data_IF_699806571246
#
_entry.id   IF_699806571246
#
_cell.length_a   1.000
_cell.length_b   1.000
_cell.length_c   1.000
_cell.angle_alpha   90.00
_cell.angle_beta   90.00
_cell.angle_gamma   90.00
#
_symmetry.space_group_name_H-M   'P 1'
#
loop_
_entity.id
_entity.type
_entity.pdbx_description
1 polymer ?
#
# COMPACT_ATOMS: atom_id res chain seq x y z
N UNK A 1 -13.91 -27.72 4.86
CA UNK A 1 -13.76 -27.68 3.33
C UNK A 1 -12.78 -28.78 2.79
N UNK A 2 -12.92 -28.81 1.36
CA UNK A 2 -12.18 -29.89 0.82
C UNK A 2 -10.96 -29.25 0.16
N UNK A 3 -9.94 -29.78 0.78
CA UNK A 3 -8.43 -29.62 -0.32
C UNK A 3 -8.67 -29.87 -1.24
N UNK A 4 -7.93 -29.62 -2.52
CA UNK A 4 -7.74 -29.75 -3.54
C UNK A 4 -5.97 -29.81 -3.85
N UNK A 5 -5.26 -30.61 -5.03
CA UNK A 5 -3.85 -30.68 -5.17
C UNK A 5 -3.96 -30.60 -6.58
N UNK A 6 -2.86 -29.39 -6.66
CA UNK A 6 -2.51 -28.54 -7.90
C UNK A 6 -0.86 -29.26 -8.40
N UNK A 7 -0.65 -30.08 -9.60
CA UNK A 7 0.29 -30.27 -9.37
C UNK A 7 1.19 -29.54 -10.88
N UNK A 8 0.24 -28.88 -11.55
CA UNK A 8 0.66 -28.77 -13.21
C UNK A 8 0.86 -27.32 -13.16
N UNK A 9 2.16 -26.41 -13.99
CA UNK A 9 1.83 -25.39 -13.68
C UNK A 9 0.90 -24.45 -15.01
N UNK A 10 0.52 -25.83 -15.94
CA UNK A 10 -0.75 -25.59 -16.57
C UNK A 10 -1.98 -25.52 -16.61
N UNK A 11 -2.55 -25.99 -15.32
CA UNK A 11 -3.53 -25.18 -14.28
C UNK A 11 -3.71 -24.05 -14.64
N UNK A 12 -5.12 -23.37 -15.41
CA UNK A 12 -5.46 -22.43 -15.55
C UNK A 12 -5.30 -21.32 -14.15
N UNK A 13 -6.21 -21.75 -12.96
CA UNK A 13 -5.69 -20.95 -11.57
C UNK A 13 -4.45 -20.45 -11.50
N UNK A 14 -3.54 -21.29 -12.04
CA UNK A 14 -2.17 -21.09 -11.47
C UNK A 14 -1.66 -20.01 -12.61
N UNK A 15 -1.86 -19.96 -13.88
CA UNK A 15 -1.54 -19.37 -15.20
C UNK A 15 -2.03 -17.51 -14.44
N UNK A 16 -3.53 -17.69 -14.72
CA UNK A 16 -4.17 -16.81 -14.07
C UNK A 16 -3.25 -15.48 -12.94
N UNK A 17 -3.36 -16.55 -11.84
CA UNK A 17 -2.51 -16.35 -10.45
C UNK A 17 -1.24 -15.57 -10.95
N UNK A 18 -0.52 -16.16 -11.84
CA UNK A 18 1.26 -16.01 -11.81
C UNK A 18 1.02 -14.81 -12.87
N UNK A 19 0.03 -14.16 -13.74
CA UNK A 19 -0.31 -12.94 -14.67
C UNK A 19 -0.47 -11.62 -13.62
N UNK A 20 -1.06 -11.89 -12.40
CA UNK A 20 -1.39 -10.40 -11.31
C UNK A 20 0.32 -10.49 -10.84
N UNK A 21 0.99 -11.19 -10.39
CA UNK A 21 1.91 -10.73 -10.00
C UNK A 21 3.11 -9.87 -10.83
N UNK A 22 3.35 -10.10 -12.51
CA UNK A 22 4.20 -9.56 -13.42
C UNK A 22 3.19 -8.48 -13.72
N UNK A 23 1.86 -8.01 -14.06
CA UNK A 23 1.19 -6.86 -14.52
C UNK A 23 -0.04 -6.36 -13.68
N UNK A 24 0.36 -4.96 -13.64
CA UNK A 24 -0.46 -4.37 -12.94
C UNK A 24 -2.20 -3.94 -13.84
N UNK A 25 -2.12 -4.03 -15.56
CA UNK A 25 -3.07 -4.40 -15.97
C UNK A 25 -3.93 -5.74 -15.75
N UNK A 26 -3.29 -6.46 -15.60
CA UNK A 26 -3.89 -7.69 -15.05
C UNK A 26 -4.77 -7.67 -13.88
N UNK A 27 -3.93 -7.33 -13.17
CA UNK A 27 -4.41 -6.85 -11.28
C UNK A 27 -5.82 -6.33 -11.56
N UNK A 28 -5.30 -4.83 -12.21
CA UNK A 28 -7.03 -4.08 -12.09
C UNK A 28 -7.89 -4.54 -13.03
N UNK A 29 -7.46 -5.05 -14.27
CA UNK A 29 -8.71 -5.64 -14.62
C UNK A 29 -9.70 -7.14 -14.57
N UNK A 30 -8.52 -7.50 -13.44
CA UNK A 30 -9.58 -8.84 -12.70
C UNK A 30 -9.74 -8.08 -11.58
N UNK A 31 -9.35 -7.05 -11.01
CA UNK A 31 -9.80 -6.65 -9.58
C UNK A 31 -9.20 -7.78 -8.22
N UNK A 32 -7.77 -8.44 -9.00
CA UNK A 32 -7.04 -9.45 -7.94
C UNK A 32 -5.84 -9.03 -8.01
N UNK A 33 -4.88 -9.63 -6.79
CA UNK A 33 -3.37 -9.68 -6.35
C UNK A 33 -3.13 -10.82 -5.75
N UNK A 34 -1.82 -11.23 -5.83
CA UNK A 34 -1.31 -12.56 -5.01
C UNK A 34 -0.65 -11.82 -4.00
N UNK A 35 -0.95 -12.19 -2.57
CA UNK A 35 -0.41 -12.45 -1.87
C UNK A 35 0.77 -13.13 -1.22
N UNK A 36 2.08 -12.75 -0.65
CA UNK A 36 3.21 -14.05 -0.84
C UNK A 36 3.65 -14.12 0.13
N UNK A 37 3.82 -15.27 0.68
CA UNK A 37 4.30 -15.37 2.76
C UNK A 37 3.31 -15.39 3.39
N UNK A 38 3.59 -16.38 4.26
CA UNK A 38 2.75 -16.90 5.45
C UNK A 38 2.11 -15.62 6.28
N UNK A 39 2.85 -14.62 6.51
CA UNK A 39 2.73 -13.85 7.52
C UNK A 39 1.92 -12.65 6.64
N UNK A 40 2.00 -12.30 5.68
CA UNK A 40 1.10 -11.83 4.37
C UNK A 40 -0.07 -12.31 4.07
N UNK A 41 -0.13 -13.36 4.45
CA UNK A 41 -1.30 -14.46 3.78
C UNK A 41 -2.17 -14.13 5.07
N UNK A 42 -1.55 -14.31 6.45
CA UNK A 42 -2.39 -14.62 7.42
C UNK A 42 -2.81 -12.80 8.02
N UNK A 43 -2.05 -11.82 7.57
CA UNK A 43 -2.19 -10.19 8.08
C UNK A 43 -3.63 -9.86 6.71
N UNK A 44 -3.56 -10.47 5.44
CA UNK A 44 -4.93 -10.43 4.94
C UNK A 44 -6.13 -11.07 5.14
N UNK A 45 -5.93 -12.50 5.52
CA UNK A 45 -6.96 -13.19 6.52
C UNK A 45 -7.54 -12.18 7.86
N UNK A 46 -6.77 -12.09 8.67
CA UNK A 46 -7.10 -11.28 9.46
C UNK A 46 -7.70 -9.79 9.45
N UNK A 47 -7.22 -9.07 8.41
CA UNK A 47 -7.57 -7.63 8.08
C UNK A 47 -9.18 -7.81 7.28
N UNK A 48 -9.48 -9.01 6.96
CA UNK A 48 -10.99 -8.83 5.98
C UNK A 48 -10.87 -9.18 5.01
N UNK A 49 -9.68 -9.25 4.29
CA UNK A 49 -9.80 -9.45 2.55
C UNK A 49 -10.60 -11.10 1.93
N UNK A 50 -11.02 -10.60 1.09
CA UNK A 50 -11.72 -11.88 0.58
C UNK A 50 -10.34 -12.69 -0.26
N UNK A 51 -10.31 -14.00 0.87
CA UNK A 51 -9.49 -14.75 0.05
C UNK A 51 -10.13 -15.80 -1.16
N UNK A 52 -9.76 -15.66 -2.10
CA UNK A 52 -10.66 -16.33 -3.37
C UNK A 52 -9.72 -17.93 -2.95
N UNK A 53 -8.33 -17.83 -3.26
CA UNK A 53 -8.11 -19.13 -3.17
C UNK A 53 -6.60 -19.15 -2.14
N UNK A 54 -5.91 -19.95 -1.12
CA UNK A 54 -5.10 -20.24 -0.72
C UNK A 54 -4.21 -21.35 -1.13
N UNK A 55 -3.10 -21.14 -1.49
CA UNK A 55 -1.57 -22.11 -1.96
C UNK A 55 -0.87 -22.35 -1.71
N UNK A 56 -0.62 -23.56 -0.82
CA UNK A 56 0.49 -23.85 -0.47
C UNK A 56 1.24 -25.68 -0.47
N UNK A 57 2.48 -25.38 -0.24
CA UNK A 57 3.13 -26.61 -0.30
C UNK A 57 3.21 -27.53 0.91
N UNK A 58 3.00 -28.39 0.84
CA UNK A 58 3.35 -29.63 1.82
C UNK A 58 4.34 -28.98 2.58
N UNK A 59 5.22 -28.59 2.74
CA UNK A 59 6.45 -28.57 3.19
C UNK A 59 6.33 -26.86 4.00
N UNK A 60 5.70 -26.15 3.17
CA UNK A 60 5.08 -24.93 4.20
C UNK A 60 4.04 -24.91 4.99
N UNK A 61 2.77 -26.01 4.53
CA UNK A 61 1.66 -26.78 5.49
C UNK A 61 2.54 -26.93 6.67
N UNK A 62 3.98 -27.87 6.96
CA UNK A 62 4.25 -28.33 8.04
C UNK A 62 4.96 -26.97 9.02
N UNK A 63 5.68 -26.08 8.44
CA UNK A 63 6.71 -24.85 8.52
C UNK A 63 5.61 -24.21 9.23
N UNK A 64 4.68 -23.58 8.74
CA UNK A 64 3.78 -22.46 8.77
C UNK A 64 2.31 -22.64 9.23
N UNK A 65 1.96 -23.81 10.17
CA UNK A 65 0.76 -24.79 10.12
C UNK A 65 0.30 -23.23 11.06
N UNK A 66 -0.15 -22.68 12.07
CA UNK A 66 -0.44 -22.29 12.38
C UNK A 66 -1.26 -20.72 11.50
N UNK A 67 0.08 -20.01 11.06
CA UNK A 67 -0.52 -19.32 10.01
C UNK A 67 -1.62 -19.36 8.60
N UNK A 68 -1.43 -20.82 8.20
CA UNK A 68 -2.14 -21.23 7.50
C UNK A 68 -3.15 -21.74 7.66
N UNK A 69 -3.29 -22.53 9.41
CA UNK A 69 -4.57 -22.80 9.37
C UNK A 69 -5.76 -21.70 9.92
N UNK A 70 -5.16 -20.47 10.28
CA UNK A 70 -6.29 -19.31 10.54
C UNK A 70 -6.37 -18.81 8.76
N UNK A 71 -5.78 -18.60 7.63
CA UNK A 71 -5.66 -18.23 6.71
C UNK A 71 -7.20 -19.33 6.05
N UNK A 72 -6.90 -20.56 6.17
CA UNK A 72 -7.78 -21.52 5.77
C UNK A 72 -9.63 -20.93 5.87
N UNK A 73 -9.28 -20.57 7.30
CA UNK A 73 -11.10 -20.12 7.70
C UNK A 73 -11.79 -19.19 6.96
N UNK A 74 -10.61 -18.23 6.27
CA UNK A 74 -11.06 -17.48 5.35
C UNK A 74 -11.24 -17.49 3.98
N UNK A 75 -10.17 -18.48 3.47
CA UNK A 75 -10.54 -18.56 2.17
C UNK A 75 -11.21 -19.66 1.61
N UNK A 76 -11.77 -19.29 0.26
CA UNK A 76 -12.69 -19.66 -0.33
C UNK A 76 -12.79 -21.06 -1.35
N UNK A 77 -11.54 -21.36 -1.49
CA UNK A 77 -10.72 -22.59 -2.03
C UNK A 77 -9.43 -22.69 -1.14
N UNK A 78 -8.88 -23.79 -1.39
CA UNK A 78 -7.63 -24.30 -0.86
C UNK A 78 -7.03 -25.51 -1.51
N UNK A 79 -5.63 -25.26 -1.94
CA UNK A 79 -5.06 -25.85 -3.11
C UNK A 79 -3.62 -25.98 -2.03
N UNK A 80 -3.10 -27.48 -2.03
CA UNK A 80 -1.96 -27.93 -1.83
C UNK A 80 -1.30 -28.06 -3.30
N UNK A 81 0.25 -27.48 -3.38
CA UNK A 81 0.91 -27.23 -4.48
C UNK A 81 1.68 -28.04 -4.37
N UNK A 82 2.00 -28.86 -5.67
CA UNK A 82 3.96 -28.69 -5.80
C UNK A 82 4.84 -27.65 -5.64
N UNK A 83 6.52 -27.67 -5.22
CA UNK A 83 7.53 -27.42 -5.05
C UNK A 83 7.54 -26.04 -6.85
N UNK A 84 7.64 -26.86 -7.52
CA UNK A 84 8.09 -26.57 -9.09
C UNK A 84 6.78 -25.34 -9.55
N UNK A 85 5.53 -26.03 -9.24
CA UNK A 85 3.94 -25.05 -9.21
C UNK A 85 4.33 -23.94 -8.13
N UNK A 86 4.83 -23.36 -7.32
CA UNK A 86 4.74 -22.50 -6.29
C UNK A 86 5.78 -21.83 -6.64
N UNK A 87 7.25 -22.22 -7.37
CA UNK A 87 7.54 -21.04 -8.24
C UNK A 87 7.36 -20.06 -8.99
N UNK A 88 6.15 -20.61 -9.76
CA UNK A 88 5.16 -19.86 -10.77
C UNK A 88 4.89 -18.61 -10.27
N UNK A 89 4.24 -18.84 -9.30
CA UNK A 89 3.65 -17.96 -8.34
C UNK A 89 4.30 -17.38 -7.32
N UNK A 90 5.63 -17.54 -7.33
CA UNK A 90 6.44 -16.52 -6.51
C UNK A 90 7.09 -15.14 -6.95
N UNK A 91 7.10 -14.02 -6.80
CA UNK A 91 7.84 -12.86 -7.36
C UNK A 91 9.04 -12.67 -6.36
N UNK A 92 9.44 -13.87 -5.45
CA UNK A 92 11.18 -13.67 -3.99
C UNK A 92 11.80 -14.99 -4.93
N UNK A 93 12.86 -15.00 -4.88
CA UNK A 93 13.96 -15.98 -5.18
C UNK A 93 13.92 -16.80 -3.86
N UNK A 94 13.59 -16.75 -2.80
CA UNK A 94 13.54 -17.27 -1.77
C UNK A 94 11.96 -17.80 -1.36
N UNK A 95 11.08 -18.20 -1.86
CA UNK A 95 9.48 -18.11 -1.50
C UNK A 95 9.33 -19.06 0.08
N UNK A 96 8.49 -18.32 0.62
CA UNK A 96 7.76 -19.39 1.64
C UNK A 96 6.87 -20.96 1.22
N UNK A 97 6.93 -20.63 0.16
CA UNK A 97 5.15 -21.61 -0.44
C UNK A 97 4.21 -21.37 0.00
N UNK A 98 3.80 -19.91 0.46
CA UNK A 98 2.34 -19.42 0.73
C UNK A 98 1.90 -18.56 -0.14
N UNK A 99 0.79 -18.41 -0.50
CA UNK A 99 0.15 -17.60 -1.41
C UNK A 99 -1.49 -17.50 -1.35
N UNK A 100 -1.85 -16.13 -1.43
CA UNK A 100 -3.19 -16.21 -1.26
C UNK A 100 -3.68 -15.57 -2.56
N UNK A 101 -4.96 -16.11 -3.78
CA UNK A 101 -5.61 -15.00 -4.22
C UNK A 101 -6.24 -14.44 -4.00
N UNK A 102 -6.04 -12.88 -4.03
CA UNK A 102 -6.90 -12.04 -2.75
C UNK A 102 -7.67 -10.87 -3.95
N UNK A 103 -8.52 -10.85 -3.40
CA UNK A 103 -9.61 -9.32 -4.46
C UNK A 103 -9.19 -7.83 -4.04
N UNK A 104 -9.33 -7.40 -4.77
CA UNK A 104 -9.09 -5.78 -4.50
C UNK A 104 -10.30 -5.09 -3.62
N UNK A 105 -10.27 -4.22 -2.78
CA UNK A 105 -11.26 -3.14 -2.35
C UNK A 105 -11.69 -2.40 -3.17
N UNK A 106 -13.35 -2.84 -3.71
CA UNK A 106 -13.87 -2.45 -4.60
C UNK A 106 -14.36 -0.81 -4.08
N UNK A 107 -15.03 -0.13 -2.78
CA UNK A 107 -15.24 0.59 -2.72
C UNK A 107 -14.90 1.79 -2.27
N UNK A 108 -12.93 1.59 -2.76
CA UNK A 108 -12.02 2.59 -2.12
C UNK A 108 -11.95 3.43 -0.89
N UNK A 109 -11.52 4.01 -0.99
CA UNK A 109 -11.24 4.74 0.41
C UNK A 109 -12.32 6.24 0.72
N UNK A 110 -12.84 6.53 2.06
CA UNK A 110 -14.00 7.27 2.48
C UNK A 110 -12.75 8.52 3.12
N UNK A 111 -12.70 9.44 2.50
CA UNK A 111 -11.69 10.90 3.18
C UNK A 111 -12.83 11.18 5.30
N UNK A 112 -11.32 11.21 5.81
CA UNK A 112 -11.80 10.77 7.34
C UNK A 112 -10.61 11.26 7.91
N UNK A 113 -10.59 11.91 8.94
CA UNK A 113 -9.36 12.36 9.92
C UNK A 113 -8.43 13.02 8.95
N UNK A 114 -7.14 12.84 9.66
CA UNK A 114 -5.87 13.23 9.51
C UNK A 114 -5.55 12.38 8.51
N UNK A 115 -5.01 12.99 6.90
CA UNK A 115 -5.02 12.50 5.76
C UNK A 115 -3.15 13.18 5.05
N UNK A 116 -3.21 11.90 4.55
CA UNK A 116 -1.63 12.42 4.00
C UNK A 116 -2.21 12.18 2.62
N UNK A 117 -1.69 13.00 1.71
CA UNK A 117 -1.60 12.73 0.20
C UNK A 117 -0.14 12.64 -0.29
N UNK A 118 -0.20 11.52 -1.58
CA UNK A 118 1.04 11.37 -2.00
C UNK A 118 0.54 11.44 -3.64
N UNK A 119 1.81 12.73 -4.26
CA UNK A 119 1.52 12.71 -5.56
C UNK A 119 2.66 12.02 -6.28
N UNK A 120 2.60 11.25 -7.44
CA UNK A 120 3.50 10.97 -8.08
C UNK A 120 4.93 9.63 -7.38
N UNK A 121 4.26 9.39 -6.17
CA UNK A 121 5.26 8.36 -5.49
C UNK A 121 5.83 7.02 -6.42
N UNK A 122 6.58 6.99 -7.09
CA UNK A 122 6.76 5.87 -7.56
C UNK A 122 7.54 4.45 -7.31
N UNK A 123 8.84 4.86 -6.29
CA UNK A 123 9.13 3.45 -6.09
C UNK A 123 8.65 2.78 -4.75
N UNK A 124 8.34 1.27 -5.28
CA UNK A 124 7.29 0.10 -4.45
C UNK A 124 7.58 0.45 -2.77
N UNK A 125 9.13 0.74 -2.13
CA UNK A 125 9.74 0.49 -0.99
C UNK A 125 9.16 2.11 -0.37
N UNK A 126 9.49 3.33 -0.56
CA UNK A 126 8.64 4.12 -0.22
C UNK A 126 7.26 4.37 0.22
N UNK A 127 6.39 3.58 -1.35
CA UNK A 127 4.91 3.74 -1.06
C UNK A 127 4.50 2.47 0.30
N UNK A 128 5.40 1.68 0.60
CA UNK A 128 5.14 0.54 1.12
C UNK A 128 5.43 0.83 3.02
N UNK A 129 6.51 1.91 2.65
CA UNK A 129 6.89 2.09 4.05
C UNK A 129 6.12 3.41 4.32
N UNK A 130 5.56 4.13 3.61
CA UNK A 130 4.47 5.38 4.06
C UNK A 130 3.24 4.80 4.38
N UNK A 131 2.80 3.94 3.60
CA UNK A 131 1.28 2.87 4.15
C UNK A 131 1.59 2.02 5.12
N UNK A 132 2.81 1.29 5.89
CA UNK A 132 2.98 1.15 7.02
C UNK A 132 3.26 2.37 7.74
N UNK A 133 3.84 2.74 8.12
CA UNK A 133 4.14 4.04 9.23
C UNK A 133 3.05 4.77 9.48
N UNK A 134 2.08 4.89 8.22
CA UNK A 134 1.25 5.89 8.81
C UNK A 134 -0.36 5.18 9.37
N UNK A 135 -0.35 3.72 8.79
CA UNK A 135 -1.08 2.60 9.55
C UNK A 135 -0.60 2.18 10.94
N UNK A 136 0.32 2.64 11.45
CA UNK A 136 1.20 2.39 12.56
C UNK A 136 1.08 3.89 13.63
N UNK A 137 0.84 4.75 12.86
CA UNK A 137 0.43 6.29 13.84
C UNK A 137 -0.92 6.84 13.67
N UNK A 138 -1.85 5.34 13.06
CA UNK A 138 -3.56 5.85 13.47
C UNK A 138 -3.38 7.23 12.13
N UNK A 139 -2.74 7.30 10.78
CA UNK A 139 -3.44 8.08 9.50
C UNK A 139 -4.44 7.37 9.71
N UNK A 140 -5.73 8.25 9.35
CA UNK A 140 -6.90 8.17 8.94
C UNK A 140 -7.14 8.08 6.95
N UNK A 141 -6.85 8.31 6.76
CA UNK A 141 -6.91 8.55 4.66
C UNK A 141 -5.30 8.41 4.18
N UNK A 142 -5.57 8.07 3.14
CA UNK A 142 -3.98 7.99 2.58
C UNK A 142 -5.26 8.30 1.21
N UNK A 143 -4.17 9.72 0.20
CA UNK A 143 -4.88 10.09 -1.05
C UNK A 143 -3.61 9.85 -1.95
N UNK A 144 -3.58 9.17 -3.16
CA UNK A 144 -2.92 8.51 -4.40
C UNK A 144 -3.27 9.27 -5.37
N UNK A 145 -2.21 10.21 -6.13
CA UNK A 145 -2.69 11.24 -7.13
C UNK A 145 -1.38 11.25 -8.07
N UNK A 146 -1.64 11.68 -9.40
CA UNK A 146 -0.91 11.62 -10.33
C UNK A 146 -0.45 10.09 -10.89
N UNK A 147 0.64 9.98 -10.84
CA UNK A 147 1.31 8.69 -11.44
C UNK A 147 2.61 7.63 -10.18
N UNK A 148 1.37 7.54 -8.84
CA UNK A 148 1.68 6.80 -7.92
C UNK A 148 2.10 5.56 -8.42
N UNK A 149 2.90 3.91 -7.96
CA UNK A 149 3.16 3.33 -8.49
C UNK A 149 1.63 2.11 -7.67
N UNK A 150 1.69 1.12 -8.14
CA UNK A 150 0.51 0.47 -7.97
C UNK A 150 0.61 -0.32 -6.35
N UNK A 151 -0.38 -0.05 -5.65
CA UNK A 151 -0.41 -0.39 -3.72
C UNK A 151 -0.23 -1.99 -4.07
N UNK A 152 -1.27 -3.16 -4.90
CA UNK A 152 -0.95 -3.96 -5.13
C UNK A 152 0.29 -4.80 -5.33
N UNK A 153 1.15 -3.74 -6.13
CA UNK A 153 2.30 -5.18 -6.44
C UNK A 153 2.70 -5.76 -5.51
N UNK A 154 3.34 -6.94 -5.67
CA UNK A 154 3.89 -7.79 -4.83
C UNK A 154 4.83 -6.61 -3.75
N UNK A 155 5.89 -6.33 -4.61
CA UNK A 155 7.09 -5.28 -3.76
C UNK A 155 6.13 -4.08 -3.29
N UNK A 156 5.09 -3.66 -2.81
CA UNK A 156 4.77 -2.97 -1.92
C UNK A 156 3.76 -3.65 -0.94
N UNK A 157 2.97 -4.59 -1.13
CA UNK A 157 2.18 -5.53 -0.53
C UNK A 157 3.53 -5.85 0.87
N UNK A 158 4.42 -6.51 0.14
CA UNK A 158 5.91 -6.59 1.41
C UNK A 158 6.59 -5.70 1.77
N UNK A 159 6.83 -4.25 1.34
CA UNK A 159 7.00 -3.54 1.70
C UNK A 159 6.34 -2.80 2.83
N UNK A 160 4.92 -2.60 2.44
CA UNK A 160 3.90 -2.39 3.95
C UNK A 160 3.55 -3.51 4.81
N UNK A 161 4.34 -4.53 4.80
CA UNK A 161 3.90 -5.54 5.96
C UNK A 161 2.12 -5.47 6.15
N UNK A 162 1.69 -5.53 5.30
CA UNK A 162 0.06 -6.16 5.27
C UNK A 162 -0.74 -4.71 5.80
N UNK A 163 -0.20 -3.44 5.73
CA UNK A 163 -0.85 -2.22 6.48
C UNK A 163 -1.70 -1.58 5.12
N UNK A 164 -1.40 -2.60 3.78
CA UNK A 164 -1.88 -1.76 2.83
C UNK A 164 -3.79 -2.81 2.57
N UNK A 165 -3.60 -3.61 3.82
CA UNK A 165 -4.75 -4.42 3.84
C UNK A 165 -5.61 -3.40 5.09
N UNK A 166 -5.16 -2.96 5.81
CA UNK A 166 -6.29 -1.77 6.73
C UNK A 166 -6.69 -0.75 6.36
N UNK A 167 -5.40 0.08 5.31
CA UNK A 167 -4.91 1.60 5.28
C UNK A 167 -6.47 2.03 4.22
N UNK A 168 -7.09 2.66 4.98
CA UNK A 168 -7.93 3.60 3.94
C UNK A 168 -7.63 4.83 2.59
N UNK A 169 -7.10 3.49 1.67
CA UNK A 169 -6.81 4.64 0.14
C UNK A 169 -7.88 4.93 -0.14
N UNK A 170 -8.03 6.24 -0.76
CA UNK A 170 -8.72 6.71 -2.35
C UNK A 170 -7.34 7.00 -3.22
N UNK A 171 -7.52 6.66 -4.24
CA UNK A 171 -6.90 7.41 -5.68
C UNK A 171 -7.93 8.01 -6.32
N UNK A 172 -7.11 8.88 -6.99
CA UNK A 172 -7.71 10.03 -8.10
C UNK A 172 -6.51 10.63 -8.38
N UNK A 173 -6.54 10.29 -9.96
CA UNK A 173 -5.54 11.08 -10.48
C UNK A 173 -5.99 12.44 -10.99
N UNK A 174 -6.68 13.24 -10.96
CA UNK A 174 -7.21 14.53 -11.02
C UNK A 174 -7.18 15.65 -10.16
N UNK A 175 -5.92 15.96 -9.49
CA UNK A 175 -5.91 17.15 -8.74
C UNK A 175 -6.80 18.36 -8.78
N UNK A 176 -7.95 18.68 -9.69
CA UNK A 176 -8.61 19.07 -8.97
C UNK A 176 -9.94 18.53 -8.64
N UNK A 177 -9.91 17.06 -8.65
CA UNK A 177 -11.03 16.44 -8.18
C UNK A 177 -10.07 16.36 -6.12
N UNK A 178 -9.20 16.10 -6.27
CA UNK A 178 -8.38 15.70 -5.26
C UNK A 178 -8.69 17.28 -4.10
N UNK A 179 -8.37 18.44 -5.00
CA UNK A 179 -8.79 19.93 -4.14
C UNK A 179 -10.41 19.99 -3.93
N UNK A 180 -10.91 19.39 -4.72
CA UNK A 180 -12.30 19.79 -4.40
C UNK A 180 -12.68 18.98 -3.54
N UNK A 181 -12.16 17.78 -3.69
CA UNK A 181 -12.64 16.72 -2.30
C UNK A 181 -12.56 16.94 -1.34
N UNK A 182 -10.81 17.78 -0.56
CA UNK A 182 -10.59 17.99 0.46
C UNK A 182 -11.53 19.46 0.83
N UNK A 183 -11.60 20.41 -0.28
CA UNK A 183 -11.87 22.08 0.26
C UNK A 183 -13.67 21.79 0.25
N UNK A 184 -14.56 20.31 -0.18
CA UNK A 184 -15.61 20.16 0.37
C UNK A 184 -15.68 19.95 1.97
N UNK A 185 -14.92 18.83 2.18
CA UNK A 185 -15.03 18.34 3.59
C UNK A 185 -14.23 19.08 4.57
N UNK A 186 -13.77 21.02 4.04
CA UNK A 186 -12.82 21.51 5.31
C UNK A 186 -11.96 21.40 5.23
N UNK A 187 -11.16 20.54 4.49
CA UNK A 187 -9.95 20.43 4.86
C UNK A 187 -8.55 21.38 4.81
N UNK A 188 -7.70 21.83 5.83
CA UNK A 188 -6.59 22.18 5.33
C UNK A 188 -5.53 21.55 4.39
N UNK A 189 -5.21 22.12 3.71
CA UNK A 189 -4.11 21.35 2.54
C UNK A 189 -2.88 22.08 2.65
N UNK A 190 -1.65 21.37 3.48
CA UNK A 190 -0.40 21.67 3.32
C UNK A 190 0.34 21.21 2.51
N UNK A 191 1.43 21.34 1.51
CA UNK A 191 2.28 20.95 0.71
C UNK A 191 3.53 21.00 0.95
N UNK A 192 3.95 19.55 1.36
CA UNK A 192 5.71 19.35 2.56
C UNK A 192 6.60 19.39 1.22
N UNK A 193 7.63 20.84 1.09
CA UNK A 193 8.66 21.13 0.22
C UNK A 193 10.00 21.44 1.30
N UNK A 194 11.38 20.92 0.38
CA UNK A 194 12.65 21.08 1.26
C UNK A 194 12.86 22.90 1.07
N UNK A 195 12.19 24.08 1.38
CA UNK A 195 12.36 24.95 1.01
C UNK A 195 12.29 25.59 2.49
N UNK A 196 13.39 26.31 3.02
CA UNK A 196 14.16 26.97 4.53
C UNK A 196 12.76 28.44 4.42
N UNK A 197 12.43 28.55 3.01
CA UNK A 197 11.17 29.65 3.38
C UNK A 197 9.83 29.06 3.70
N UNK A 198 9.64 27.93 3.64
CA UNK A 198 8.35 27.44 4.03
C UNK A 198 8.22 27.49 5.64
N UNK A 199 6.83 27.57 5.94
CA UNK A 199 6.71 27.32 7.35
C UNK A 199 7.22 26.14 8.06
N UNK A 200 8.04 26.21 9.32
CA UNK A 200 8.00 24.18 9.75
C UNK A 200 6.64 23.59 9.69
N UNK A 201 6.81 22.52 9.69
CA UNK A 201 5.46 21.69 10.26
C UNK A 201 5.38 21.74 11.61
N UNK A 202 6.09 21.95 12.67
CA UNK A 202 5.98 22.13 13.79
C UNK A 202 4.96 23.38 14.81
N UNK A 203 5.02 24.53 13.20
CA UNK A 203 4.87 25.98 13.38
C UNK A 203 2.92 26.26 12.74
N UNK A 204 2.54 24.61 12.38
CA UNK A 204 1.03 24.90 12.03
C UNK A 204 0.36 24.18 12.52
N UNK A 205 -1.26 24.91 12.27
CA UNK A 205 -1.99 23.61 13.43
C UNK A 205 -2.43 22.71 12.72
N UNK A 206 -2.71 21.84 13.59
CA UNK A 206 -2.53 20.23 13.05
C UNK A 206 -4.20 20.07 13.81
N UNK A 207 -5.19 19.18 13.11
CA UNK A 207 -6.21 18.98 13.54
C UNK A 207 -6.44 17.74 12.85
N UNK A 208 -7.55 17.03 13.00
CA UNK A 208 -8.46 15.83 12.43
C UNK A 208 -9.17 16.70 10.71
N UNK A 209 -9.01 17.53 10.49
CA UNK A 209 -9.46 18.04 8.96
C UNK A 209 -8.36 18.57 8.50
N UNK A 210 -6.54 17.93 8.37
CA UNK A 210 -5.51 18.57 8.23
C UNK A 210 -4.61 17.30 7.52
N UNK A 211 -4.60 17.64 5.76
CA UNK A 211 -4.17 17.04 5.15
C UNK A 211 -2.93 17.42 4.12
N UNK A 212 -1.41 16.74 4.50
CA UNK A 212 -0.14 17.19 4.30
C UNK A 212 0.47 16.09 3.07
N UNK A 213 0.64 16.66 2.34
CA UNK A 213 1.05 16.68 0.46
C UNK A 213 2.63 15.83 0.40
N UNK A 214 3.13 14.84 0.15
CA UNK A 214 3.90 14.65 -0.15
C UNK A 214 4.59 14.38 -1.61
N UNK A 215 5.37 14.72 -2.09
CA UNK A 215 5.91 14.42 -3.71
C UNK A 215 6.67 13.69 -3.90
N UNK A 216 6.92 13.46 -4.94
CA UNK A 216 7.85 12.29 -5.78
C UNK A 216 9.58 13.28 -5.07
N UNK A 217 10.08 11.66 -4.98
CA UNK A 217 11.48 11.14 -4.87
C UNK A 217 12.43 12.76 -5.41
N UNK A 218 12.27 12.83 -6.67
CA UNK A 218 13.13 13.09 -7.55
C UNK A 218 12.60 14.77 -7.29
N UNK A 219 11.26 14.75 -7.70
CA UNK A 219 11.14 16.60 -8.54
C UNK A 219 10.09 17.00 -6.98
N UNK A 220 9.86 16.42 -6.25
CA UNK A 220 9.16 16.58 -5.30
C UNK A 220 7.67 16.56 -5.36
N UNK A 221 6.95 17.86 -4.72
CA UNK A 221 5.13 18.34 -5.35
C UNK A 221 5.13 19.39 -6.74
N UNK A 222 4.57 18.71 -7.61
CA UNK A 222 4.64 20.00 -8.64
C UNK A 222 4.18 21.05 -8.67
N UNK A 223 4.46 21.92 -9.39
CA UNK A 223 3.88 23.48 -9.34
C UNK A 223 2.40 23.34 -9.32
N UNK A 224 1.77 22.81 -10.41
CA UNK A 224 0.48 22.47 -9.99
C UNK A 224 -0.27 22.10 -8.84
N UNK A 225 0.49 20.83 -8.33
CA UNK A 225 -0.07 20.29 -6.74
C UNK A 225 0.28 22.19 -5.82
N UNK A 226 1.25 22.37 -5.67
CA UNK A 226 2.08 23.64 -4.74
C UNK A 226 0.93 24.79 -5.10
N UNK A 227 0.20 24.83 -6.00
CA UNK A 227 -0.51 25.85 -6.41
C UNK A 227 -2.00 25.89 -5.18
N UNK A 228 -2.42 24.42 -5.47
CA UNK A 228 -3.72 24.21 -4.54
C UNK A 228 -3.37 23.90 -3.27
N UNK A 229 -2.43 24.18 -2.49
CA UNK A 229 -2.02 24.47 -1.49
C UNK A 229 -2.33 25.36 -0.32
N UNK A 230 -3.41 25.30 0.69
CA UNK A 230 -2.82 26.58 1.31
C UNK A 230 -1.85 27.16 2.38
N UNK A 231 -0.80 26.67 2.35
CA UNK A 231 0.37 26.79 2.50
C UNK A 231 1.37 25.75 2.42
N UNK A 232 3.06 25.89 2.18
CA UNK A 232 4.11 25.14 2.41
C UNK A 232 4.53 25.12 3.71
N UNK A 233 5.11 23.67 3.85
CA UNK A 233 5.58 23.24 4.70
C UNK A 233 6.88 22.82 4.80
N UNK A 234 7.55 22.80 5.62
CA UNK A 234 9.41 22.20 5.83
C UNK A 234 9.39 21.53 6.63
N UNK A 235 9.84 20.57 6.93
CA UNK A 235 10.83 19.82 8.17
C UNK A 235 12.48 20.50 8.03
N UNK A 236 12.51 20.95 8.79
CA UNK A 236 14.41 22.10 9.05
C UNK A 236 15.02 20.88 8.97
N UNK A 237 16.05 21.56 7.58
CA UNK A 237 17.54 20.40 7.50
C UNK A 237 18.63 21.22 7.96
N UNK A 238 18.95 20.61 9.48
CA UNK A 238 19.93 21.21 10.28
C UNK A 238 21.44 20.76 9.81
N UNK A 239 21.57 19.93 8.55
CA UNK A 239 22.47 19.47 8.03
C UNK A 239 23.01 19.69 6.91
N UNK A 240 23.97 19.13 6.01
CA UNK A 240 24.07 19.36 4.61
C UNK A 240 23.41 18.89 3.60
N UNK A 241 22.33 18.20 3.98
CA UNK A 241 21.39 17.10 3.23
C UNK A 241 20.58 18.44 2.72
N UNK A 242 20.19 18.39 1.30
CA UNK A 242 19.18 19.23 0.92
C UNK A 242 17.62 18.47 0.94
N UNK A 243 17.73 17.48 0.87
CA UNK A 243 16.34 16.82 1.45
C UNK A 243 16.43 15.52 2.26
N UNK A 244 15.22 14.70 2.37
CA UNK A 244 14.82 13.59 3.00
C UNK A 244 14.25 12.41 2.04
N UNK A 245 14.59 11.22 1.66
CA UNK A 245 13.72 10.28 1.25
C UNK A 245 12.36 10.58 1.97
N UNK A 246 11.61 10.13 0.47
CA UNK A 246 10.00 10.10 0.39
C UNK A 246 9.30 9.45 2.08
N UNK A 247 9.79 8.66 1.73
CA UNK A 247 9.33 7.92 3.37
C UNK A 247 9.38 8.12 4.37
N UNK A 248 11.11 8.58 4.67
CA UNK A 248 11.47 9.32 5.86
C UNK A 248 11.00 10.54 6.08
N UNK A 249 10.66 11.51 5.24
CA UNK A 249 10.17 13.01 5.71
C UNK A 249 8.86 12.39 5.83
N UNK A 250 7.76 11.60 4.92
CA UNK A 250 6.56 11.08 5.68
C UNK A 250 6.26 10.74 6.81
N UNK A 251 7.19 10.20 7.45
CA UNK A 251 7.13 8.97 8.55
C UNK A 251 7.45 10.68 9.59
N UNK A 252 8.21 11.54 9.27
CA UNK A 252 8.18 12.47 10.07
C UNK A 252 7.30 13.54 10.27
N UNK A 253 6.33 13.95 9.23
CA UNK A 253 5.10 14.80 8.81
C UNK A 253 3.97 13.88 9.36
N UNK A 254 4.11 12.58 9.49
CA UNK A 254 2.97 11.78 9.88
C UNK A 254 3.29 12.13 11.65
N UNK A 255 3.99 11.81 12.20
CA UNK A 255 4.48 12.11 13.50
C UNK A 255 3.86 12.96 14.34
N UNK A 256 4.16 14.10 13.39
CA UNK A 256 3.75 15.44 13.77
C UNK A 256 2.57 15.78 13.50
N UNK A 257 1.82 15.26 12.72
CA UNK A 257 -0.04 14.97 12.28
C UNK A 257 -0.32 14.30 13.55
N UNK A 258 0.58 13.67 14.54
CA UNK A 258 -0.48 12.71 15.36
C UNK A 258 -0.01 13.18 17.06
N UNK A 259 1.09 13.76 17.21
CA UNK A 259 1.65 14.01 18.58
C UNK A 259 0.92 15.14 19.53
#
# INVERSE_FOLDING_TARGET
MEIKSITSKKNPIIKDASLLNKSASERYENEKYIAEGARLVLDAALSGVYIEALFYTESAGKKYKSYIDKAKEKAKDIYIIDDHVALSLADTKSSQGVYALCRMNKKGGVLKGRTVVLENIQDPSNMGNVLRTGEALGIDTFILTGECCDIYSPKVLRASMGAVFRANVITEKDLNKVKNLLKKENYSLYGSVPLNTAKKITEIEINTKTAVAIGNEGDGLSDEFKHICDALVTIPMLGRAESLNAASAAGIIMWEMVR
#
